data_IF_562391669001
#
_entry.id   IF_562391669001
#
_cell.length_a   1.000
_cell.length_b   1.000
_cell.length_c   1.000
_cell.angle_alpha   90.00
_cell.angle_beta   90.00
_cell.angle_gamma   90.00
#
_symmetry.space_group_name_H-M   'P 1'
#
loop_
_entity.id
_entity.type
_entity.pdbx_description
1 polymer ?
#
# COMPACT_ATOMS: atom_id res chain seq x y z
N UNK A 1 6.55 -45.62 3.66
CA UNK A 1 5.38 -44.57 4.34
C UNK A 1 5.73 -43.14 3.30
N UNK A 2 5.10 -42.96 2.25
CA UNK A 2 4.94 -41.87 1.72
C UNK A 2 5.39 -40.35 1.92
N UNK A 3 6.20 -39.85 2.68
CA UNK A 3 6.35 -38.48 3.56
C UNK A 3 6.26 -37.59 2.30
N UNK A 4 4.97 -37.28 2.23
CA UNK A 4 4.61 -35.65 1.70
C UNK A 4 5.56 -34.41 1.40
N UNK A 5 6.34 -34.79 0.38
CA UNK A 5 7.54 -33.80 0.79
C UNK A 5 6.99 -32.13 0.41
N UNK A 6 6.14 -31.93 1.29
CA UNK A 6 5.57 -30.55 1.54
C UNK A 6 6.78 -29.63 2.27
N UNK A 7 6.62 -28.36 1.92
CA UNK A 7 7.11 -27.42 2.79
C UNK A 7 7.04 -27.35 4.36
N UNK A 8 7.25 -27.35 5.11
CA UNK A 8 6.94 -27.60 6.27
C UNK A 8 6.20 -26.38 7.28
N UNK A 9 6.45 -25.14 6.41
CA UNK A 9 5.90 -24.08 6.98
C UNK A 9 4.69 -23.22 5.74
N UNK A 10 4.57 -23.94 5.07
CA UNK A 10 3.26 -23.76 3.79
C UNK A 10 1.93 -22.82 4.49
N UNK A 11 1.49 -23.37 5.66
CA UNK A 11 0.59 -23.30 6.62
C UNK A 11 0.52 -21.68 6.57
N UNK A 12 1.88 -21.64 7.19
CA UNK A 12 2.32 -20.04 7.90
C UNK A 12 2.51 -19.51 6.53
N UNK A 13 3.01 -19.61 5.69
CA UNK A 13 3.21 -19.09 4.66
C UNK A 13 1.95 -18.15 3.61
N UNK A 14 1.23 -19.76 3.66
CA UNK A 14 -0.23 -19.18 3.51
C UNK A 14 -0.61 -18.26 4.30
N UNK A 15 -0.93 -18.28 5.54
CA UNK A 15 -1.19 -17.12 6.50
C UNK A 15 -0.65 -15.90 5.78
N UNK A 16 0.48 -15.61 5.67
CA UNK A 16 0.78 -14.67 5.40
C UNK A 16 1.17 -13.44 4.57
N UNK A 17 0.61 -14.69 3.19
CA UNK A 17 0.06 -14.36 1.69
C UNK A 17 -1.14 -13.67 1.99
N UNK A 18 -2.34 -14.48 2.43
CA UNK A 18 -3.50 -13.83 2.98
C UNK A 18 -3.29 -12.25 4.10
N UNK A 19 -2.58 -12.42 5.15
CA UNK A 19 -2.07 -11.33 5.78
C UNK A 19 -1.65 -10.18 5.06
N UNK A 20 -0.54 -10.45 3.92
CA UNK A 20 -0.07 -9.24 3.07
C UNK A 20 -1.39 -8.30 2.04
N UNK A 21 -2.21 -9.80 1.47
CA UNK A 21 -3.96 -9.24 0.90
C UNK A 21 -4.44 -8.38 1.14
N UNK A 22 -4.47 -8.50 2.99
CA UNK A 22 -5.53 -7.56 3.45
C UNK A 22 -4.81 -6.20 4.20
N UNK A 23 -3.73 -5.91 4.18
CA UNK A 23 -3.08 -4.77 4.18
C UNK A 23 -3.03 -4.17 2.61
N UNK A 24 -2.84 -4.71 1.66
CA UNK A 24 -2.84 -3.97 0.68
C UNK A 24 -4.22 -3.62 0.57
N UNK A 25 -5.36 -3.89 0.64
CA UNK A 25 -6.66 -3.53 0.92
C UNK A 25 -6.63 -2.71 1.61
N UNK A 26 -6.39 -2.59 2.38
CA UNK A 26 -5.90 -1.38 3.93
C UNK A 26 -5.50 -0.36 2.93
N UNK A 27 -4.29 -0.66 2.72
CA UNK A 27 -3.49 0.74 2.52
C UNK A 27 -3.83 1.12 1.11
N UNK A 28 -4.59 0.42 0.08
CA UNK A 28 -5.53 1.07 -0.83
C UNK A 28 -6.79 2.16 -0.57
N UNK A 29 -6.92 1.67 0.37
CA UNK A 29 -8.52 2.34 1.28
C UNK A 29 -8.05 3.71 1.65
N UNK A 30 -7.21 3.37 3.06
CA UNK A 30 -6.37 4.87 3.76
C UNK A 30 -5.72 5.91 2.32
N UNK A 31 -5.31 4.92 1.21
CA UNK A 31 -4.80 5.44 0.06
C UNK A 31 -6.03 6.77 -0.76
N UNK A 32 -7.01 6.32 -1.49
CA UNK A 32 -8.41 6.47 -1.43
C UNK A 32 -8.63 7.56 -0.70
N UNK A 33 -9.55 7.47 0.73
CA UNK A 33 -9.65 8.78 1.77
C UNK A 33 -8.15 9.82 1.30
N UNK A 34 -7.30 9.48 1.77
CA UNK A 34 -6.45 10.82 1.40
C UNK A 34 -6.64 11.50 0.10
N UNK A 35 -6.28 10.72 -1.03
CA UNK A 35 -6.79 11.40 -2.25
C UNK A 35 -7.78 12.19 -2.51
N UNK A 36 -9.17 11.42 -2.18
CA UNK A 36 -10.29 12.04 -2.18
C UNK A 36 -10.40 13.78 -1.11
N UNK A 37 -9.94 13.33 0.25
CA UNK A 37 -9.83 14.59 1.03
C UNK A 37 -8.97 15.54 0.01
N UNK A 38 -7.93 15.22 -0.19
CA UNK A 38 -6.84 16.05 -1.00
C UNK A 38 -7.06 17.18 -2.25
N UNK A 39 -8.48 16.03 -3.04
CA UNK A 39 -9.13 16.77 -4.09
C UNK A 39 -10.22 18.08 -3.42
N UNK A 40 -10.63 17.83 -2.71
CA UNK A 40 -12.04 18.55 -1.39
C UNK A 40 -11.30 19.48 -1.10
N UNK A 41 -9.93 19.14 -0.62
CA UNK A 41 -9.13 20.64 -0.21
C UNK A 41 -8.96 21.31 -1.34
N UNK A 42 -8.16 20.97 -2.38
CA UNK A 42 -7.74 21.72 -3.56
C UNK A 42 -9.12 22.34 -4.29
N UNK A 43 -10.42 21.93 -4.32
CA UNK A 43 -11.33 22.24 -4.91
C UNK A 43 -11.92 23.90 -3.63
N UNK A 44 -11.92 23.48 -2.35
CA UNK A 44 -12.51 24.94 -1.31
C UNK A 44 -11.36 25.54 -1.93
N UNK A 45 -9.50 25.65 -2.10
CA UNK A 45 -8.77 26.58 -2.42
C UNK A 45 -9.53 27.48 -3.38
N UNK A 46 -9.61 26.44 -4.77
CA UNK A 46 -9.79 27.54 -5.43
C UNK A 46 -11.35 28.17 -6.16
N UNK A 47 -12.25 27.29 -5.27
CA UNK A 47 -13.23 28.40 -4.81
C UNK A 47 -13.26 29.56 -3.96
N UNK A 48 -12.23 29.46 -3.09
CA UNK A 48 -12.01 30.83 -2.65
C UNK A 48 -11.23 31.64 -3.23
N UNK A 49 -10.19 31.20 -4.17
CA UNK A 49 -8.83 32.18 -4.90
C UNK A 49 -10.16 32.41 -6.02
N UNK A 50 -11.30 31.96 -6.74
CA UNK A 50 -12.00 32.70 -7.24
C UNK A 50 -13.18 33.58 -6.98
N UNK A 51 -13.63 33.16 -5.68
CA UNK A 51 -13.68 34.46 -4.94
C UNK A 51 -13.43 35.64 -4.62
N UNK A 52 -11.96 35.86 -4.24
CA UNK A 52 -11.49 36.74 -4.38
C UNK A 52 -11.11 37.48 -5.41
N UNK A 53 -11.15 36.94 -6.61
CA UNK A 53 -10.77 37.83 -7.64
C UNK A 53 -12.21 38.27 -7.96
N UNK A 54 -13.18 37.72 -8.30
CA UNK A 54 -14.64 38.39 -8.24
C UNK A 54 -14.95 39.53 -7.40
N UNK A 55 -14.54 39.50 -5.91
CA UNK A 55 -14.35 40.20 -5.09
C UNK A 55 -13.41 41.55 -5.62
N UNK A 56 -12.45 41.71 -5.28
CA UNK A 56 -11.41 42.83 -5.66
C UNK A 56 -11.64 43.24 -7.29
N UNK A 57 -12.01 42.67 -8.79
CA UNK A 57 -13.01 43.18 -9.67
C UNK A 57 -14.15 44.24 -9.15
N UNK A 58 -15.25 43.90 -8.11
CA UNK A 58 -16.64 44.04 -7.78
C UNK A 58 -15.84 45.37 -7.18
N UNK A 59 -15.02 45.88 -6.35
CA UNK A 59 -14.29 46.65 -5.40
C UNK A 59 -13.50 47.76 -6.27
N UNK A 60 -13.22 47.19 -7.31
CA UNK A 60 -12.66 48.57 -8.32
C UNK A 60 -13.85 49.40 -9.01
N UNK A 61 -15.12 48.78 -8.99
CA UNK A 61 -16.14 49.59 -10.04
C UNK A 61 -16.99 50.13 -8.52
N UNK A 62 -16.89 50.02 -7.37
CA UNK A 62 -17.62 50.28 -6.66
C UNK A 62 -18.33 49.20 -6.13
N UNK A 63 -18.84 49.18 -4.44
CA UNK A 63 -19.37 47.80 -4.07
C UNK A 63 -20.69 48.81 -3.08
N UNK A 64 -20.84 47.75 -2.34
CA UNK A 64 -22.15 48.21 -1.05
C UNK A 64 -21.35 47.70 0.57
N UNK A 65 -21.86 48.35 0.79
CA UNK A 65 -21.37 47.99 2.48
C UNK A 65 -22.10 45.91 2.88
N UNK A 66 -23.18 46.22 2.50
CA UNK A 66 -23.92 44.62 2.23
C UNK A 66 -23.14 44.13 1.87
N UNK A 67 -22.49 44.35 0.16
CA UNK A 67 -21.72 43.26 0.10
C UNK A 67 -20.62 42.65 0.04
N UNK A 68 -19.72 43.94 0.62
CA UNK A 68 -18.53 43.51 1.60
C UNK A 68 -18.92 42.69 2.74
N UNK A 69 -19.99 42.95 3.62
CA UNK A 69 -20.00 42.04 4.24
C UNK A 69 -20.62 40.42 4.18
N UNK A 70 -21.41 40.41 3.12
CA UNK A 70 -21.12 39.18 2.32
C UNK A 70 -19.85 38.33 2.13
N UNK A 71 -19.21 38.95 1.42
CA UNK A 71 -17.90 38.68 1.03
C UNK A 71 -16.91 38.45 2.26
N UNK A 72 -16.85 39.63 3.33
CA UNK A 72 -16.46 39.07 4.52
C UNK A 72 -16.73 38.00 5.14
N UNK A 73 -18.10 37.87 5.73
CA UNK A 73 -18.54 36.58 6.30
C UNK A 73 -18.36 35.23 5.05
N UNK A 74 -18.45 34.93 4.14
CA UNK A 74 -18.36 34.51 2.93
C UNK A 74 -16.99 33.76 3.42
N UNK A 75 -15.15 34.61 3.21
CA UNK A 75 -14.23 34.42 3.46
C UNK A 75 -13.86 33.74 5.04
N UNK A 76 -14.20 34.10 5.96
CA UNK A 76 -14.13 33.97 7.27
C UNK A 76 -14.84 32.62 7.26
N UNK A 77 -16.32 31.98 6.47
CA UNK A 77 -16.19 30.62 6.57
C UNK A 77 -15.56 29.59 5.61
N UNK A 78 -15.16 30.20 4.63
CA UNK A 78 -14.53 29.39 3.92
C UNK A 78 -13.00 29.51 4.25
N UNK A 79 -12.37 29.87 5.07
CA UNK A 79 -11.10 29.80 5.77
C UNK A 79 -11.34 28.86 6.52
N UNK A 80 -12.49 29.01 7.44
CA UNK A 80 -12.58 27.92 8.63
C UNK A 80 -12.64 26.30 8.08
N UNK A 81 -13.30 26.54 6.77
CA UNK A 81 -13.36 24.99 5.97
C UNK A 81 -12.25 24.59 5.50
N UNK A 82 -11.20 25.66 4.96
CA UNK A 82 -10.06 24.74 4.30
C UNK A 82 -9.10 24.60 5.41
N UNK A 83 -8.88 25.23 6.59
CA UNK A 83 -8.20 24.67 7.75
C UNK A 83 -8.74 23.48 7.97
N UNK A 84 -9.67 22.91 8.54
CA UNK A 84 -10.51 22.32 9.00
C UNK A 84 -10.07 20.81 7.53
N UNK A 85 -10.47 20.86 6.12
CA UNK A 85 -9.86 20.30 5.40
C UNK A 85 -8.71 19.66 5.23
N UNK A 86 -7.58 20.84 5.63
CA UNK A 86 -6.17 20.56 5.97
C UNK A 86 -5.73 19.28 6.76
N UNK A 87 -6.43 19.44 8.75
CA UNK A 87 -6.34 19.05 9.51
C UNK A 87 -6.76 17.72 8.79
N UNK A 88 -7.77 17.62 8.14
CA UNK A 88 -8.08 15.72 7.27
C UNK A 88 -7.60 15.23 7.09
N UNK A 89 -6.82 16.05 5.63
CA UNK A 89 -5.43 15.62 4.80
C UNK A 89 -4.34 15.42 5.43
N UNK A 90 -4.07 15.74 6.77
CA UNK A 90 -2.75 15.41 7.32
C UNK A 90 -2.95 14.34 8.07
N UNK A 91 -4.41 14.11 8.60
CA UNK A 91 -4.51 12.52 9.31
C UNK A 91 -4.72 11.73 8.42
N UNK A 92 -5.70 11.84 7.35
CA UNK A 92 -5.43 10.68 5.78
C UNK A 92 -4.11 10.50 5.73
N UNK A 93 -2.89 11.36 5.69
CA UNK A 93 -1.77 11.09 5.00
C UNK A 93 -0.94 10.14 6.26
N UNK A 94 -1.10 10.59 7.37
CA UNK A 94 -0.08 10.06 8.56
C UNK A 94 -1.16 8.51 9.03
N UNK A 95 -2.32 8.45 8.35
CA UNK A 95 -2.91 7.02 8.25
C UNK A 95 -2.41 6.40 7.01
N UNK A 96 -2.41 7.11 6.34
CA UNK A 96 -2.20 6.08 4.68
C UNK A 96 -0.66 5.84 4.68
N UNK A 97 0.21 6.15 5.52
CA UNK A 97 1.54 6.48 5.57
C UNK A 97 2.06 4.86 6.56
N UNK A 98 1.52 5.07 7.82
CA UNK A 98 0.99 3.84 8.42
C UNK A 98 0.69 2.38 7.71
N UNK A 99 -0.60 2.69 7.22
CA UNK A 99 -0.65 1.61 6.45
C UNK A 99 -0.27 1.42 5.09
N UNK A 100 0.98 1.85 4.71
CA UNK A 100 2.34 1.44 3.79
C UNK A 100 2.90 0.89 4.71
N UNK A 101 3.63 1.53 5.88
CA UNK A 101 4.28 0.41 6.47
C UNK A 101 4.15 -0.67 6.71
N UNK A 102 2.74 -0.84 7.56
CA UNK A 102 2.58 -2.13 7.59
C UNK A 102 2.16 -3.40 6.56
N UNK A 103 1.65 -2.84 5.24
CA UNK A 103 2.08 -3.75 4.12
C UNK A 103 3.85 -3.72 3.58
N UNK A 104 4.45 -2.65 4.17
CA UNK A 104 6.24 -3.21 3.66
C UNK A 104 6.58 -4.71 4.51
N UNK A 105 6.09 -4.48 5.87
CA UNK A 105 6.17 -5.29 6.69
C UNK A 105 5.56 -7.12 7.04
N UNK A 106 4.71 -6.62 6.11
CA UNK A 106 3.76 -7.88 5.88
C UNK A 106 4.50 -8.66 3.99
N UNK A 107 4.84 -7.46 3.84
CA UNK A 107 5.68 -8.22 2.34
C UNK A 107 6.44 -8.76 2.81
N UNK A 108 7.67 -8.00 3.53
CA UNK A 108 8.85 -8.11 4.17
C UNK A 108 9.14 -10.21 4.73
N UNK A 109 8.23 -9.86 5.22
CA UNK A 109 7.48 -11.61 6.39
C UNK A 109 7.18 -12.36 5.41
N UNK A 110 6.13 -12.30 4.61
CA UNK A 110 6.30 -13.45 3.28
C UNK A 110 7.30 -13.69 2.26
N UNK A 111 8.43 -12.58 2.07
CA UNK A 111 9.21 -12.80 1.11
C UNK A 111 10.34 -13.86 1.90
N UNK A 112 10.77 -13.46 3.27
CA UNK A 112 11.72 -14.16 3.74
C UNK A 112 11.17 -15.72 3.73
N UNK A 113 9.89 -16.46 4.09
CA UNK A 113 9.17 -17.15 3.54
C UNK A 113 9.43 -18.08 2.28
N UNK A 114 9.23 -17.42 1.84
CA UNK A 114 9.13 -17.57 -0.07
C UNK A 114 10.92 -18.07 -0.05
N UNK A 115 11.86 -17.58 0.35
CA UNK A 115 12.78 -17.47 -0.30
C UNK A 115 13.69 -18.91 1.31
N UNK A 116 12.93 -19.11 1.82
CA UNK A 116 13.40 -19.89 2.58
C UNK A 116 12.87 -21.32 1.97
N UNK A 117 11.46 -21.10 1.77
CA UNK A 117 11.31 -22.44 1.02
C UNK A 117 11.80 -22.89 -0.53
N UNK A 118 12.13 -21.58 -1.39
CA UNK A 118 12.70 -21.91 -2.57
C UNK A 118 14.06 -22.31 -2.27
N UNK A 119 15.26 -22.16 -1.16
CA UNK A 119 16.35 -22.93 -0.83
C UNK A 119 15.83 -24.18 -0.59
N UNK A 120 15.31 -24.39 0.86
CA UNK A 120 14.81 -25.85 0.59
C UNK A 120 14.47 -26.75 -0.69
N UNK A 121 13.36 -26.59 -1.44
CA UNK A 121 13.19 -27.11 -2.61
C UNK A 121 14.55 -27.02 -3.49
N UNK A 122 15.57 -26.25 -3.36
CA UNK A 122 16.60 -26.37 -4.07
C UNK A 122 17.80 -27.11 -3.79
N UNK A 123 17.92 -27.28 -2.39
CA UNK A 123 18.38 -28.09 -1.95
C UNK A 123 18.13 -29.97 -2.04
N UNK A 124 16.60 -29.92 -1.53
CA UNK A 124 16.19 -31.17 -2.13
C UNK A 124 16.33 -31.52 -3.47
N UNK A 125 15.90 -30.53 -4.44
CA UNK A 125 16.08 -31.31 -5.42
C UNK A 125 17.51 -31.93 -6.02
N UNK A 126 18.88 -31.12 -5.19
CA UNK A 126 20.26 -31.23 -5.97
C UNK A 126 20.83 -32.81 -4.58
N UNK A 127 19.95 -32.92 -4.09
CA UNK A 127 20.16 -34.27 -2.84
C UNK A 127 19.50 -35.44 -3.54
N UNK A 128 18.15 -35.34 -4.33
CA UNK A 128 17.13 -36.00 -4.97
C UNK A 128 18.50 -37.05 -6.37
N UNK A 129 19.40 -35.65 -7.29
CA UNK A 129 20.20 -35.79 -8.50
C UNK A 129 21.26 -36.74 -8.09
N UNK A 130 21.71 -35.76 -6.63
CA UNK A 130 23.24 -36.89 -6.26
C UNK A 130 22.80 -38.22 -5.55
N UNK A 131 21.64 -38.59 -5.55
CA UNK A 131 21.29 -39.91 -5.11
C UNK A 131 20.88 -40.83 -6.27
N UNK A 132 20.21 -39.90 -7.25
CA UNK A 132 20.13 -40.89 -8.76
C UNK A 132 21.43 -40.97 -9.36
N UNK A 133 22.35 -40.31 -9.48
CA UNK A 133 23.42 -40.64 -9.70
C UNK A 133 24.39 -41.94 -9.00
N UNK A 134 23.94 -41.58 -7.84
CA UNK A 134 25.06 -42.83 -6.88
C UNK A 134 23.98 -44.08 -7.44
N UNK A 135 23.29 -44.04 -7.76
CA UNK A 135 22.20 -45.40 -7.80
C UNK A 135 22.67 -45.57 -9.48
N UNK A 136 22.92 -45.14 -10.59
CA UNK A 136 22.83 -45.67 -11.68
C UNK A 136 24.40 -45.58 -11.78
N UNK A 137 25.39 -45.45 -10.89
CA UNK A 137 27.23 -45.40 -11.26
C UNK A 137 27.07 -46.89 -10.18
N UNK A 138 26.14 -47.27 -9.18
CA UNK A 138 25.78 -48.72 -8.65
C UNK A 138 25.54 -49.64 -9.59
N UNK A 139 24.39 -49.49 -10.49
CA UNK A 139 24.21 -50.21 -11.67
C UNK A 139 24.58 -50.72 -12.98
N UNK A 140 25.56 -49.51 -13.22
CA UNK A 140 26.60 -49.91 -13.89
C UNK A 140 27.88 -50.65 -13.40
N UNK A 141 28.21 -50.34 -12.51
CA UNK A 141 29.35 -51.39 -11.67
C UNK A 141 28.76 -53.20 -11.78
N UNK A 142 27.69 -53.17 -11.50
CA UNK A 142 26.83 -54.15 -11.62
C UNK A 142 26.94 -55.27 -12.45
N UNK A 143 26.37 -54.09 -13.98
CA UNK A 143 26.72 -54.64 -15.29
C UNK A 143 27.95 -54.82 -15.64
N UNK A 144 29.01 -54.36 -15.16
CA UNK A 144 30.12 -55.01 -15.62
C UNK A 144 30.84 -55.57 -15.19
N UNK A 145 30.37 -56.22 -13.81
CA UNK A 145 30.99 -57.67 -13.16
C UNK A 145 30.10 -58.38 -13.17
N UNK A 146 29.44 -58.73 -14.69
CA UNK A 146 29.04 -59.58 -15.34
C UNK A 146 29.26 -59.98 -16.40
#
# INVERSE_FOLDING_TARGET
MTHKHGFQLQQVLNYRKEVEKVKKLEFATARHEFEHASDVLSRHEAEADRARVEYNNKQAVGTTANELKLYADFFARKHMDIQFQRIEVDNLNRKMSEKREDLMDAAKEKKALELLKEKQMRAFRREMAERERAFLDEMALQKVAR
#
